data_IF_636122506230
#
_entry.id   IF_636122506230
#
_cell.length_a   1.000
_cell.length_b   1.000
_cell.length_c   1.000
_cell.angle_alpha   90.00
_cell.angle_beta   90.00
_cell.angle_gamma   90.00
#
_symmetry.space_group_name_H-M   'P 1'
#
loop_
_entity.id
_entity.type
_entity.pdbx_description
1 polymer ?
#
# COMPACT_ATOMS: atom_id res chain seq x y z
N UNK A 1 -26.31 0.61 8.94
CA UNK A 1 -26.49 2.55 8.89
C UNK A 1 -25.43 2.54 10.16
N UNK A 2 -24.18 3.12 9.45
CA UNK A 2 -23.27 4.35 10.23
C UNK A 2 -23.54 5.00 11.38
N UNK A 3 -23.14 4.68 12.03
CA UNK A 3 -23.50 5.58 13.72
C UNK A 3 -23.02 7.07 13.01
N UNK A 4 -22.01 7.32 12.46
CA UNK A 4 -21.34 8.83 11.65
C UNK A 4 -22.57 9.36 10.99
N UNK A 5 -23.78 8.74 10.18
CA UNK A 5 -24.87 9.56 9.80
C UNK A 5 -26.08 9.71 10.51
N UNK A 6 -26.06 9.29 11.86
CA UNK A 6 -27.32 9.82 12.75
C UNK A 6 -27.13 11.26 13.48
N UNK A 7 -25.94 11.22 14.13
CA UNK A 7 -25.18 12.70 14.44
C UNK A 7 -25.71 13.83 13.36
N UNK A 8 -24.84 13.26 12.01
CA UNK A 8 -25.00 14.34 11.27
C UNK A 8 -26.46 14.53 10.30
N UNK A 9 -27.63 13.78 10.59
CA UNK A 9 -29.14 13.81 10.19
C UNK A 9 -29.61 14.87 11.27
N UNK A 10 -29.11 14.29 12.79
CA UNK A 10 -29.78 14.98 13.79
C UNK A 10 -29.26 16.81 14.18
N UNK A 11 -28.34 16.79 13.39
CA UNK A 11 -27.72 18.46 13.16
C UNK A 11 -28.71 18.89 11.95
N UNK A 12 -28.37 18.53 11.06
CA UNK A 12 -29.34 18.83 9.44
C UNK A 12 -30.80 19.09 10.06
N UNK A 13 -31.18 18.57 10.72
CA UNK A 13 -32.71 18.06 11.44
C UNK A 13 -32.62 19.65 12.17
N UNK A 14 -31.72 19.84 13.33
CA UNK A 14 -32.06 21.07 13.97
C UNK A 14 -31.68 22.49 13.44
N UNK A 15 -31.01 22.68 12.45
CA UNK A 15 -30.21 23.44 11.41
C UNK A 15 -31.73 23.55 10.38
N UNK A 16 -32.44 22.91 10.10
CA UNK A 16 -33.20 22.59 9.40
C UNK A 16 -34.74 23.86 9.88
N UNK A 17 -35.01 23.22 10.97
CA UNK A 17 -36.03 23.60 11.81
C UNK A 17 -35.69 24.93 12.16
N UNK A 18 -34.84 25.24 12.57
CA UNK A 18 -34.34 26.57 12.68
C UNK A 18 -34.72 27.80 11.77
N UNK A 19 -33.54 27.25 10.18
CA UNK A 19 -33.98 28.09 9.07
C UNK A 19 -35.38 28.09 8.80
N UNK A 20 -36.35 27.26 8.78
CA UNK A 20 -38.17 27.52 8.68
C UNK A 20 -38.66 28.65 9.44
N UNK A 21 -38.36 27.86 10.60
CA UNK A 21 -38.81 29.35 11.66
C UNK A 21 -38.33 30.95 11.58
N UNK A 22 -37.01 30.82 10.98
CA UNK A 22 -36.46 32.42 10.28
C UNK A 22 -37.67 32.73 8.74
N UNK A 23 -37.65 31.83 8.13
CA UNK A 23 -37.94 32.23 7.23
C UNK A 23 -39.80 32.43 6.94
N UNK A 24 -40.72 31.63 8.26
CA UNK A 24 -41.56 32.15 8.55
C UNK A 24 -41.57 33.67 9.06
N UNK A 25 -41.18 33.95 10.22
CA UNK A 25 -40.86 35.49 10.51
C UNK A 25 -40.47 36.12 9.79
N UNK A 26 -39.75 36.20 8.43
CA UNK A 26 -39.56 37.01 6.82
C UNK A 26 -40.82 37.07 6.15
N UNK A 27 -41.37 36.28 5.80
CA UNK A 27 -42.42 36.05 5.16
C UNK A 27 -43.73 36.76 5.90
N UNK A 28 -44.05 36.68 7.13
CA UNK A 28 -44.76 37.55 7.95
C UNK A 28 -44.45 38.86 7.92
N UNK A 29 -43.23 39.29 8.08
CA UNK A 29 -42.84 40.50 7.66
C UNK A 29 -42.90 40.78 6.45
N UNK A 30 -43.00 40.16 5.08
CA UNK A 30 -43.01 41.04 3.86
C UNK A 30 -43.66 39.93 3.20
N UNK A 31 -45.07 40.57 2.55
CA UNK A 31 -45.55 39.60 1.83
C UNK A 31 -45.27 39.37 0.37
N UNK A 32 -44.15 39.81 -0.13
CA UNK A 32 -43.51 39.08 -1.41
C UNK A 32 -42.66 37.99 -1.24
N UNK A 33 -42.71 38.06 0.10
CA UNK A 33 -41.12 36.45 0.05
C UNK A 33 -42.31 34.85 -0.37
N UNK A 34 -42.17 34.32 -0.93
CA UNK A 34 -42.59 33.12 -0.93
C UNK A 34 -41.72 31.99 0.08
N UNK A 35 -42.89 31.76 0.92
CA UNK A 35 -42.23 30.58 1.72
C UNK A 35 -41.69 29.15 1.16
N UNK A 36 -42.18 28.51 0.25
CA UNK A 36 -42.10 27.67 -0.21
C UNK A 36 -40.78 27.46 -1.27
N UNK A 37 -40.51 28.54 -2.15
CA UNK A 37 -39.51 28.32 -2.84
C UNK A 37 -37.83 28.50 -1.81
N UNK A 38 -38.10 29.61 -1.09
CA UNK A 38 -37.19 29.46 0.61
C UNK A 38 -36.97 27.79 0.94
N UNK A 39 -37.70 27.57 1.13
CA UNK A 39 -37.25 26.16 1.88
C UNK A 39 -37.07 25.22 1.02
N UNK A 40 -37.51 25.05 -0.15
CA UNK A 40 -36.77 24.08 -1.36
C UNK A 40 -35.59 24.86 -2.01
N UNK A 41 -35.37 26.00 -1.57
CA UNK A 41 -33.63 26.30 -1.95
C UNK A 41 -32.66 26.03 -0.86
N UNK A 42 -33.29 26.02 0.50
CA UNK A 42 -32.10 26.45 1.66
C UNK A 42 -32.02 25.38 2.91
N UNK A 43 -33.56 24.77 2.89
CA UNK A 43 -33.82 23.85 3.39
C UNK A 43 -33.60 22.30 3.25
N UNK A 44 -32.56 22.10 2.17
CA UNK A 44 -32.15 20.66 1.64
C UNK A 44 -30.98 19.89 2.35
N UNK A 45 -31.41 18.84 2.42
CA UNK A 45 -29.90 18.27 3.32
C UNK A 45 -28.55 18.00 2.75
N UNK A 46 -27.59 18.60 3.43
CA UNK A 46 -26.39 18.58 2.14
C UNK A 46 -25.98 17.40 2.62
N UNK A 47 -26.42 16.48 1.46
CA UNK A 47 -25.89 15.32 1.18
C UNK A 47 -24.82 15.57 0.11
N UNK A 48 -23.39 15.53 0.70
CA UNK A 48 -22.08 15.89 0.19
C UNK A 48 -22.41 14.66 -0.95
N UNK A 49 -22.37 15.63 -2.00
CA UNK A 49 -22.32 15.30 -3.30
C UNK A 49 -21.39 14.40 -3.65
N UNK A 50 -21.69 13.49 -3.50
CA UNK A 50 -20.51 12.06 -4.12
C UNK A 50 -19.42 12.42 -5.09
N UNK A 51 -18.53 12.87 -4.95
CA UNK A 51 -17.72 13.32 -5.87
C UNK A 51 -17.23 12.00 -6.74
N UNK A 52 -17.89 11.73 -8.03
CA UNK A 52 -17.12 10.95 -8.46
C UNK A 52 -15.90 10.35 -9.02
N UNK A 53 -15.53 9.52 -8.07
CA UNK A 53 -14.06 9.63 -8.61
C UNK A 53 -13.63 9.30 -9.61
N UNK A 54 -12.77 9.84 -10.43
CA UNK A 54 -12.58 9.38 -12.19
C UNK A 54 -11.60 8.39 -11.56
N UNK A 55 -12.01 7.00 -12.06
CA UNK A 55 -11.33 6.21 -11.70
C UNK A 55 -10.32 5.60 -13.56
N UNK A 56 -9.49 5.64 -12.86
CA UNK A 56 -7.77 5.42 -14.03
C UNK A 56 -7.97 3.93 -14.45
N UNK A 57 -7.91 3.92 -15.50
CA UNK A 57 -8.33 2.65 -16.18
C UNK A 57 -7.03 2.08 -16.12
N UNK A 58 -7.47 0.65 -15.40
CA UNK A 58 -6.40 -0.27 -14.96
C UNK A 58 -4.62 -0.96 -15.02
N UNK A 59 -4.76 -0.62 -16.90
CA UNK A 59 -3.48 -0.01 -17.59
C UNK A 59 -3.10 1.21 -17.65
N UNK A 60 -3.18 2.17 -16.86
CA UNK A 60 -3.06 3.41 -16.76
C UNK A 60 -2.40 3.51 -15.71
N UNK A 61 -2.78 2.56 -14.79
CA UNK A 61 -2.34 2.73 -12.80
C UNK A 61 -1.10 2.63 -12.87
N UNK A 62 -0.55 2.89 -11.68
CA UNK A 62 0.67 2.82 -11.17
C UNK A 62 1.02 1.38 -10.51
N UNK A 63 1.58 1.17 -10.75
CA UNK A 63 2.13 -0.85 -10.55
C UNK A 63 2.91 -0.67 -9.13
N UNK A 64 3.25 0.36 -7.93
CA UNK A 64 3.38 -0.18 -6.77
C UNK A 64 1.96 -0.22 -6.13
N UNK A 65 2.43 -0.55 -4.82
CA UNK A 65 1.70 -1.17 -3.82
C UNK A 65 1.79 -0.04 -2.73
N UNK A 66 0.48 0.47 -2.16
CA UNK A 66 0.11 0.88 -1.27
C UNK A 66 0.53 0.36 0.13
N UNK A 67 0.56 0.69 1.68
CA UNK A 67 0.48 -0.14 2.68
C UNK A 67 -0.57 -0.86 3.10
N UNK A 68 -1.99 -0.91 2.41
CA UNK A 68 -2.48 -2.06 2.72
C UNK A 68 -2.52 -2.88 1.59
N UNK A 69 -1.52 -3.34 0.78
CA UNK A 69 -1.25 -4.32 0.13
C UNK A 69 -2.07 -4.05 -0.93
N UNK A 70 -2.57 -3.11 -1.21
CA UNK A 70 -3.18 -2.64 -2.57
C UNK A 70 -2.56 -1.87 -3.89
N UNK A 71 -2.95 -2.00 -5.19
CA UNK A 71 -2.27 -0.77 -6.13
C UNK A 71 -2.56 0.65 -5.70
N UNK A 72 -1.32 1.49 -6.42
CA UNK A 72 -1.85 2.83 -6.30
C UNK A 72 -3.07 3.00 -7.50
N UNK A 73 -3.86 3.96 -6.88
CA UNK A 73 -5.04 4.44 -7.45
C UNK A 73 -4.54 5.41 -9.05
N UNK A 74 -2.84 5.99 -8.58
CA UNK A 74 -2.63 7.16 -9.29
C UNK A 74 -2.27 6.70 -10.43
N UNK A 75 -2.81 7.70 -11.61
CA UNK A 75 -2.53 7.48 -13.44
C UNK A 75 -0.69 7.53 -13.39
N UNK A 76 -0.65 6.32 -13.98
CA UNK A 76 1.30 6.38 -14.46
C UNK A 76 2.18 7.90 -14.96
N UNK A 77 3.08 8.16 -14.91
CA UNK A 77 3.31 8.98 -15.48
C UNK A 77 4.19 9.45 -16.78
N UNK A 78 3.57 9.67 -17.94
CA UNK A 78 3.29 9.91 -19.13
C UNK A 78 4.52 11.03 -19.91
N UNK A 79 4.95 11.71 -19.31
CA UNK A 79 5.24 12.83 -19.16
C UNK A 79 6.43 13.01 -18.71
N UNK A 80 8.01 13.62 -18.94
CA UNK A 80 8.91 13.96 -18.05
C UNK A 80 8.88 15.19 -17.52
N UNK A 81 9.96 15.38 -16.58
CA UNK A 81 10.27 17.06 -15.88
C UNK A 81 9.82 17.91 -17.46
N UNK A 82 10.54 17.87 -18.30
CA UNK A 82 10.38 18.92 -19.30
C UNK A 82 9.25 18.69 -20.47
N UNK A 83 8.50 17.94 -19.88
CA UNK A 83 7.03 17.56 -20.94
C UNK A 83 7.13 16.80 -21.80
N UNK A 84 8.39 16.10 -22.05
CA UNK A 84 8.22 15.26 -22.92
C UNK A 84 8.03 13.37 -22.96
N UNK A 85 7.30 13.24 -24.23
CA UNK A 85 6.58 11.50 -23.95
C UNK A 85 7.50 10.67 -23.31
N UNK A 86 7.76 10.07 -22.56
CA UNK A 86 8.46 8.81 -21.72
C UNK A 86 7.90 7.57 -22.64
N UNK A 87 8.51 6.90 -23.57
CA UNK A 87 8.02 5.73 -24.36
C UNK A 87 9.09 5.01 -24.35
N UNK A 88 9.16 4.05 -23.26
CA UNK A 88 7.85 3.37 -22.83
C UNK A 88 7.43 4.46 -21.46
N UNK A 89 6.03 4.43 -21.29
CA UNK A 89 5.90 5.15 -20.33
C UNK A 89 6.14 4.66 -19.16
N UNK A 90 6.66 5.29 -18.14
CA UNK A 90 6.87 4.77 -16.66
C UNK A 90 6.26 4.19 -15.89
N UNK A 91 6.06 2.92 -15.27
CA UNK A 91 5.13 1.69 -14.38
C UNK A 91 4.54 3.09 -13.28
N UNK A 92 4.99 4.00 -12.96
CA UNK A 92 5.08 4.59 -11.48
C UNK A 92 4.35 6.00 -11.98
N UNK A 93 3.75 6.38 -10.63
CA UNK A 93 3.14 7.78 -10.52
C UNK A 93 4.37 8.79 -10.46
N UNK A 94 3.96 9.83 -10.18
CA UNK A 94 5.26 10.93 -9.95
C UNK A 94 5.51 10.91 -8.64
N UNK A 95 4.87 10.12 -7.71
CA UNK A 95 5.60 10.07 -6.19
C UNK A 95 6.16 8.70 -6.08
N UNK A 96 5.69 7.64 -6.67
CA UNK A 96 5.98 6.27 -6.72
C UNK A 96 7.58 6.48 -7.55
N UNK A 97 7.94 7.10 -8.36
CA UNK A 97 9.04 7.52 -9.11
C UNK A 97 10.38 7.48 -8.11
N UNK A 98 9.89 8.83 -7.32
CA UNK A 98 10.69 8.71 -6.19
C UNK A 98 11.26 7.83 -5.32
N UNK A 99 10.19 6.81 -4.44
CA UNK A 99 10.23 5.86 -3.28
C UNK A 99 9.20 5.22 -3.58
N UNK A 100 9.52 4.01 -3.83
CA UNK A 100 8.83 2.44 -3.59
C UNK A 100 8.70 2.18 -2.32
N UNK A 101 8.19 2.30 -1.48
CA UNK A 101 8.05 2.14 0.24
C UNK A 101 7.67 0.02 0.21
N UNK A 102 6.77 -0.23 -0.90
CA UNK A 102 6.18 -1.30 -0.38
C UNK A 102 6.21 -2.26 -1.12
N UNK A 103 6.80 -1.95 -2.48
CA UNK A 103 7.38 -2.94 -3.69
C UNK A 103 6.14 -2.42 -4.72
N UNK A 104 6.34 -3.50 -5.35
CA UNK A 104 5.22 -3.72 -6.39
C UNK A 104 4.11 -4.53 -6.10
N UNK A 105 2.77 -4.10 -7.12
CA UNK A 105 1.70 -5.40 -7.24
C UNK A 105 1.81 -6.46 -7.58
N UNK A 106 3.23 -6.81 -8.70
CA UNK A 106 3.10 -8.03 -9.87
C UNK A 106 4.25 -8.64 -8.83
N UNK A 107 5.39 -8.33 -7.67
CA UNK A 107 6.48 -8.54 -7.26
C UNK A 107 6.23 -10.24 -7.22
N UNK A 108 4.92 -10.43 -6.40
CA UNK A 108 4.74 -11.83 -6.30
C UNK A 108 4.18 -12.77 -7.28
N UNK A 109 4.25 -12.23 -8.28
CA UNK A 109 3.74 -13.26 -9.91
C UNK A 109 5.37 -13.49 -10.24
N UNK A 110 6.23 -11.78 -10.60
CA UNK A 110 7.61 -11.82 -11.36
C UNK A 110 8.64 -13.20 -10.24
N UNK A 111 8.36 -13.57 -9.23
CA UNK A 111 8.71 -14.25 -8.18
C UNK A 111 8.54 -15.63 -7.87
N UNK A 112 7.27 -15.87 -8.62
CA UNK A 112 6.79 -17.39 -8.23
C UNK A 112 7.38 -18.63 -9.25
N UNK A 113 7.76 -18.26 -10.35
CA UNK A 113 8.19 -19.52 -11.54
C UNK A 113 9.42 -18.95 -11.53
N UNK A 114 10.26 -18.35 -11.22
CA UNK A 114 11.94 -18.57 -11.41
C UNK A 114 12.75 -19.27 -10.52
N UNK A 115 13.30 -20.31 -10.10
CA UNK A 115 14.55 -20.62 -9.07
C UNK A 115 15.19 -19.57 -9.19
N UNK A 116 15.60 -18.81 -10.01
CA UNK A 116 16.45 -17.52 -9.67
C UNK A 116 16.49 -16.84 -8.31
N UNK A 117 15.73 -16.73 -7.82
CA UNK A 117 14.91 -15.67 -6.72
C UNK A 117 14.81 -16.29 -5.30
N UNK A 118 15.30 -15.65 -4.29
CA UNK A 118 14.90 -16.20 -3.13
C UNK A 118 14.30 -14.89 -2.20
N UNK A 119 13.09 -15.36 -1.90
CA UNK A 119 12.31 -14.42 -0.84
C UNK A 119 13.23 -14.27 0.42
N UNK A 120 13.90 -12.85 0.65
CA UNK A 120 14.54 -12.70 2.05
C UNK A 120 13.96 -11.16 2.77
N UNK A 121 14.07 -11.51 4.02
CA UNK A 121 13.74 -9.89 4.72
C UNK A 121 15.22 -9.83 4.96
N UNK A 122 15.42 -8.31 4.97
CA UNK A 122 16.50 -7.25 6.01
C UNK A 122 16.27 -7.40 7.26
N UNK A 123 17.06 -8.05 7.96
CA UNK A 123 17.38 -8.44 9.56
C UNK A 123 18.57 -8.23 10.36
N UNK A 124 18.69 -7.18 11.31
CA UNK A 124 19.50 -7.02 12.01
C UNK A 124 20.13 -7.93 12.85
N UNK A 125 21.36 -8.79 13.17
CA UNK A 125 21.45 -9.73 13.52
C UNK A 125 23.05 -9.43 14.55
N UNK A 126 23.08 -8.99 15.67
CA UNK A 126 24.67 -8.60 16.56
C UNK A 126 25.49 -7.43 16.02
N UNK A 127 24.30 -6.19 15.40
CA UNK A 127 24.56 -4.98 14.77
C UNK A 127 24.84 -5.29 13.14
N UNK A 128 24.94 -6.28 12.61
CA UNK A 128 25.26 -5.93 11.11
C UNK A 128 23.78 -6.66 10.48
N UNK A 129 23.78 -6.19 9.03
CA UNK A 129 22.36 -6.47 8.17
C UNK A 129 22.88 -7.16 7.84
N UNK A 130 21.31 -8.44 7.51
CA UNK A 130 21.62 -9.65 6.42
C UNK A 130 20.27 -10.01 5.90
N UNK A 131 20.58 -10.35 4.84
CA UNK A 131 19.29 -11.25 4.06
C UNK A 131 18.81 -12.43 4.94
N UNK A 132 17.34 -12.76 5.16
CA UNK A 132 16.93 -14.05 5.85
C UNK A 132 16.05 -14.71 5.00
N UNK A 133 15.26 -15.70 4.78
CA UNK A 133 14.46 -16.08 4.13
C UNK A 133 13.63 -16.44 5.43
N UNK A 134 12.30 -17.36 4.42
CA UNK A 134 11.49 -17.83 5.68
C UNK A 134 11.94 -19.21 6.48
N UNK A 135 12.80 -19.75 5.82
CA UNK A 135 13.58 -20.90 6.95
C UNK A 135 14.83 -20.45 7.35
N UNK A 136 14.86 -19.31 7.83
CA UNK A 136 15.90 -18.84 8.47
C UNK A 136 17.42 -19.01 8.59
N UNK A 137 17.17 -19.26 6.68
CA UNK A 137 18.45 -19.07 6.07
C UNK A 137 19.01 -17.69 6.24
N UNK A 138 20.53 -17.67 6.72
CA UNK A 138 20.72 -16.25 6.71
C UNK A 138 22.40 -16.00 5.06
N UNK A 139 22.02 -15.18 4.66
CA UNK A 139 22.71 -14.46 3.37
C UNK A 139 23.24 -13.28 3.53
N UNK A 140 24.60 -12.85 3.14
CA UNK A 140 25.37 -11.78 2.80
C UNK A 140 24.59 -10.34 2.44
N UNK A 141 23.98 -9.56 3.01
CA UNK A 141 23.61 -8.40 2.56
C UNK A 141 24.22 -7.70 1.27
N UNK A 142 24.42 -8.55 0.19
CA UNK A 142 24.52 -8.54 -1.14
C UNK A 142 23.39 -8.81 -1.91
N UNK A 143 22.89 -7.94 -2.68
CA UNK A 143 21.45 -8.34 -3.42
C UNK A 143 21.80 -9.30 -4.68
N UNK A 144 23.07 -8.99 -5.42
CA UNK A 144 23.36 -9.20 -6.64
C UNK A 144 23.86 -10.70 -6.12
N UNK A 145 24.73 -10.90 -5.34
CA UNK A 145 25.50 -11.85 -5.00
C UNK A 145 25.09 -12.52 -3.87
N UNK A 146 24.05 -12.74 -3.26
CA UNK A 146 24.26 -13.55 -1.54
C UNK A 146 24.67 -14.57 -1.34
N UNK A 147 25.24 -14.95 -0.42
CA UNK A 147 26.53 -15.77 0.00
C UNK A 147 25.28 -16.58 1.12
N UNK A 148 25.28 -17.52 1.27
CA UNK A 148 24.62 -17.95 2.64
C UNK A 148 25.81 -18.18 3.39
N UNK A 149 25.44 -17.74 4.60
CA UNK A 149 26.31 -17.99 5.64
C UNK A 149 26.04 -18.52 6.76
N UNK A 150 24.96 -19.04 7.03
CA UNK A 150 24.17 -19.79 8.55
C UNK A 150 22.87 -20.07 8.25
N UNK A 151 22.51 -20.37 9.62
CA UNK A 151 21.01 -20.16 10.21
C UNK A 151 20.82 -19.38 11.42
N UNK A 152 19.79 -18.56 11.25
CA UNK A 152 19.47 -17.66 12.16
C UNK A 152 18.51 -18.78 13.32
N UNK A 153 19.44 -18.86 14.69
CA UNK A 153 18.34 -19.65 15.67
C UNK A 153 17.93 -18.81 16.81
N UNK A 154 16.96 -18.31 16.96
CA UNK A 154 16.34 -17.52 17.69
C UNK A 154 17.16 -15.88 17.48
N UNK A 155 17.86 -15.04 18.18
CA UNK A 155 18.24 -14.10 17.44
C UNK A 155 19.46 -14.24 17.59
N UNK A 156 20.22 -15.46 17.33
CA UNK A 156 21.51 -15.55 17.03
C UNK A 156 22.06 -15.93 15.61
N UNK A 157 22.77 -15.75 14.85
CA UNK A 157 23.40 -16.51 13.40
C UNK A 157 24.34 -17.63 14.25
N UNK A 158 23.70 -18.81 13.59
CA UNK A 158 25.28 -19.99 13.81
C UNK A 158 25.32 -19.73 12.25
N UNK A 159 26.92 -19.68 12.34
CA UNK A 159 27.19 -20.06 10.47
C UNK A 159 27.60 -21.20 10.21
N UNK A 160 27.53 -21.72 8.90
CA UNK A 160 27.57 -22.66 8.17
C UNK A 160 28.59 -24.05 8.99
N UNK A 161 29.78 -23.40 8.97
CA UNK A 161 30.62 -23.83 9.48
C UNK A 161 30.62 -24.64 10.69
N UNK A 162 29.95 -24.05 11.46
CA UNK A 162 29.58 -24.53 13.01
C UNK A 162 28.78 -25.49 13.00
N UNK A 163 27.64 -25.19 11.90
CA UNK A 163 26.52 -26.61 11.78
C UNK A 163 27.35 -27.60 11.30
N UNK A 164 27.94 -27.63 10.31
CA UNK A 164 28.68 -28.51 9.92
C UNK A 164 29.79 -29.74 10.93
N UNK A 165 29.96 -29.23 11.92
CA UNK A 165 30.73 -29.41 12.57
C UNK A 165 29.85 -29.65 13.85
N UNK A 166 28.81 -29.33 14.31
CA UNK A 166 27.73 -29.87 15.20
C UNK A 166 26.95 -31.20 14.29
N UNK A 167 26.44 -31.35 12.91
CA UNK A 167 26.76 -32.77 12.30
C UNK A 167 27.45 -33.75 12.26
N UNK A 168 28.66 -33.47 12.33
CA UNK A 168 29.73 -34.50 12.66
C UNK A 168 30.37 -34.95 13.83
N UNK A 169 29.45 -34.40 15.17
CA UNK A 169 29.75 -34.44 16.59
C UNK A 169 28.45 -35.83 17.06
N UNK A 170 26.92 -35.45 15.85
CA UNK A 170 25.70 -36.00 16.23
C UNK A 170 25.41 -36.58 15.06
N UNK A 171 25.33 -38.00 15.01
CA UNK A 171 24.73 -38.91 13.34
C UNK A 171 23.10 -38.50 13.40
N UNK A 172 22.79 -36.82 12.98
CA UNK A 172 21.41 -35.76 12.78
C UNK A 172 21.35 -35.43 11.13
N UNK A 173 20.79 -36.40 10.53
CA UNK A 173 20.20 -36.24 9.60
C UNK A 173 19.53 -34.76 9.32
N UNK A 174 20.27 -33.97 9.13
CA UNK A 174 19.66 -32.00 8.53
C UNK A 174 19.96 -32.53 6.72
N UNK A 175 18.34 -32.97 6.13
CA UNK A 175 18.62 -32.86 5.04
C UNK A 175 18.54 -30.98 4.44
N UNK A 176 19.68 -31.00 4.15
CA UNK A 176 20.20 -29.44 3.21
C UNK A 176 20.39 -29.65 1.83
N UNK A 177 18.97 -29.74 1.24
CA UNK A 177 18.97 -29.62 -0.47
C UNK A 177 20.04 -28.67 -1.29
N UNK A 178 20.80 -28.76 -0.86
CA UNK A 178 21.97 -27.91 -2.00
C UNK A 178 21.39 -27.81 -3.63
N UNK A 179 20.68 -26.74 -3.95
CA UNK A 179 20.36 -26.69 -5.24
C UNK A 179 21.59 -26.14 -5.74
N UNK A 180 22.32 -26.44 -7.00
CA UNK A 180 23.59 -26.31 -7.60
C UNK A 180 23.18 -24.88 -8.64
N UNK A 181 23.44 -24.02 -8.73
CA UNK A 181 23.60 -23.01 -9.34
C UNK A 181 24.42 -23.29 -10.44
N UNK A 182 23.84 -23.59 -11.61
CA UNK A 182 25.00 -23.49 -12.74
C UNK A 182 25.08 -22.11 -13.24
N UNK A 183 26.03 -21.80 -13.81
CA UNK A 183 26.40 -20.42 -14.40
C UNK A 183 26.29 -20.42 -16.07
N UNK A 184 25.59 -19.55 -16.54
CA UNK A 184 25.12 -19.22 -18.03
C UNK A 184 25.02 -17.61 -17.54
#
# INVERSE_FOLDING_TARGET
MSEQNFIVDGLNNIINKRLENVFKDLCQKNTDLDYQKLVKQYCKNVSKKKYKKNLVHPKKQCMAKKADGNQCTRRRKVKDVDGTIISPAIEYCGKHIKSIKYGRIDDEERFKDTDKYIKTRRENIEGEYYLVDSENRVYSYNKEHPLLLGKKIGDKLIMLADLIKMRNKKNVQLKISINKVVAI
#
